data_IF_825325764710
#
_entry.id   IF_825325764710
#
_cell.length_a   1.000
_cell.length_b   1.000
_cell.length_c   1.000
_cell.angle_alpha   90.00
_cell.angle_beta   90.00
_cell.angle_gamma   90.00
#
_symmetry.space_group_name_H-M   'P 1'
#
loop_
_entity.id
_entity.type
_entity.pdbx_description
1 polymer ?
#
# COMPACT_ATOMS: atom_id res chain seq x y z
N UNK A 1 -14.60 2.80 9.10
CA UNK A 1 -13.39 2.09 8.43
C UNK A 1 -12.67 3.04 7.63
N UNK A 2 -13.05 4.12 6.93
CA UNK A 2 -12.41 5.08 6.22
C UNK A 2 -11.15 5.94 6.80
N UNK A 3 -11.35 6.31 8.06
CA UNK A 3 -10.89 6.78 9.16
C UNK A 3 -9.08 5.86 9.43
N UNK A 4 -8.92 4.82 9.13
CA UNK A 4 -7.87 4.41 9.77
C UNK A 4 -6.85 3.68 8.22
N UNK A 5 -8.09 3.73 6.93
CA UNK A 5 -7.48 3.35 5.85
C UNK A 5 -6.91 4.56 5.68
N UNK A 6 -7.34 5.73 5.63
CA UNK A 6 -6.44 6.86 4.94
C UNK A 6 -5.19 6.94 5.88
N UNK A 7 -4.87 6.77 7.67
CA UNK A 7 -4.25 6.91 7.97
C UNK A 7 -2.78 5.88 7.72
N UNK A 8 -3.62 4.73 7.62
CA UNK A 8 -2.21 3.75 7.17
C UNK A 8 -1.84 3.94 5.84
N UNK A 9 -2.52 4.65 4.73
CA UNK A 9 -2.56 4.60 3.40
C UNK A 9 -1.54 5.58 3.20
N UNK A 10 -0.84 6.34 4.18
CA UNK A 10 0.60 7.68 4.38
C UNK A 10 1.54 6.71 4.47
N UNK A 11 1.85 5.98 5.38
CA UNK A 11 3.20 5.21 5.05
C UNK A 11 3.40 4.37 4.16
N UNK A 12 2.17 3.59 3.70
CA UNK A 12 2.03 2.67 2.25
C UNK A 12 2.88 3.43 1.21
N UNK A 13 2.01 5.18 1.05
CA UNK A 13 2.40 6.39 -0.26
C UNK A 13 3.38 6.15 0.11
N UNK A 14 4.29 6.54 1.18
CA UNK A 14 5.35 7.52 1.44
C UNK A 14 6.78 6.38 1.48
N UNK A 15 6.18 4.56 1.41
CA UNK A 15 7.66 3.57 1.33
C UNK A 15 7.17 3.59 -0.07
N UNK A 16 6.10 3.32 -1.06
CA UNK A 16 6.19 3.26 -2.34
C UNK A 16 6.69 4.43 -3.12
N UNK A 17 6.70 5.38 -2.92
CA UNK A 17 7.62 6.74 -3.18
C UNK A 17 9.21 6.59 -3.03
N UNK A 18 9.37 6.26 -2.21
CA UNK A 18 11.16 5.81 -1.49
C UNK A 18 11.82 5.08 -2.11
N UNK A 19 10.59 3.60 -2.30
CA UNK A 19 11.13 2.74 -3.10
C UNK A 19 11.03 3.24 -4.63
N UNK A 20 10.82 3.85 -5.27
CA UNK A 20 10.65 4.43 -6.72
C UNK A 20 12.38 5.08 -6.75
N UNK A 21 12.71 6.16 -5.65
CA UNK A 21 14.02 7.05 -5.97
C UNK A 21 15.57 6.03 -5.14
N UNK A 22 14.68 5.02 -4.16
CA UNK A 22 16.09 4.30 -4.15
C UNK A 22 15.32 3.11 -3.40
N UNK A 23 15.70 2.22 -4.45
CA UNK A 23 15.30 0.71 -4.37
C UNK A 23 15.59 -0.05 -3.66
N UNK A 24 17.83 -0.12 -3.51
CA UNK A 24 17.90 -0.74 -2.57
C UNK A 24 17.19 -1.08 -1.13
N UNK A 25 17.70 0.65 -1.34
CA UNK A 25 17.53 0.82 0.25
C UNK A 25 15.94 0.19 0.92
N UNK A 26 14.91 0.71 0.47
CA UNK A 26 14.15 0.84 0.57
C UNK A 26 13.48 -0.93 0.78
N UNK A 27 14.43 -2.00 0.07
CA UNK A 27 14.30 -3.28 -0.36
C UNK A 27 14.71 -3.94 1.27
N UNK A 28 16.06 -3.12 1.81
CA UNK A 28 16.59 -3.84 2.87
C UNK A 28 15.67 -3.08 3.95
N UNK A 29 15.55 -1.75 4.19
CA UNK A 29 15.02 -1.39 5.08
C UNK A 29 14.44 -2.13 6.50
N UNK A 30 13.94 -3.46 6.28
CA UNK A 30 13.32 -4.00 7.61
C UNK A 30 14.16 -5.41 7.93
N UNK A 31 14.76 -5.79 6.87
CA UNK A 31 16.07 -6.73 7.02
C UNK A 31 17.20 -6.50 6.96
N UNK A 32 18.38 -4.98 6.63
CA UNK A 32 19.27 -4.92 7.06
C UNK A 32 19.85 -5.58 8.37
N UNK A 33 19.36 -5.43 9.11
CA UNK A 33 20.24 -6.31 9.78
C UNK A 33 20.77 -7.84 10.53
N UNK A 34 20.08 -8.15 9.36
CA UNK A 34 20.15 -9.56 8.86
C UNK A 34 21.26 -9.94 8.32
N UNK A 35 22.29 -8.91 7.78
CA UNK A 35 22.85 -9.22 6.99
C UNK A 35 24.50 -8.06 7.34
N UNK A 36 25.59 -9.28 7.22
CA UNK A 36 26.64 -8.45 7.65
C UNK A 36 27.20 -7.46 7.09
N UNK A 37 26.63 -7.85 5.57
CA UNK A 37 27.28 -6.61 4.59
C UNK A 37 26.01 -6.07 3.59
N UNK A 38 25.75 -5.29 3.21
CA UNK A 38 24.13 -5.19 2.14
C UNK A 38 24.65 -5.69 0.87
N UNK A 39 23.95 -6.69 0.53
CA UNK A 39 24.06 -7.24 -0.53
C UNK A 39 23.34 -6.73 -1.57
N UNK A 40 24.50 -6.73 -3.17
CA UNK A 40 24.14 -5.61 -4.29
C UNK A 40 22.94 -6.38 -4.90
N UNK A 41 21.89 -5.57 -5.33
CA UNK A 41 20.96 -5.78 -5.99
C UNK A 41 21.11 -5.94 -7.64
N UNK A 42 20.46 -7.22 -8.56
CA UNK A 42 20.81 -6.93 -9.46
C UNK A 42 19.66 -6.33 -10.31
N UNK A 43 19.91 -5.24 -11.64
CA UNK A 43 19.40 -4.90 -12.53
C UNK A 43 17.61 -5.10 -12.31
N UNK A 44 17.74 -6.36 -12.54
CA UNK A 44 15.86 -6.94 -12.66
C UNK A 44 15.69 -6.48 -11.68
N UNK A 45 16.24 -7.05 -10.35
CA UNK A 45 15.35 -6.83 -8.98
C UNK A 45 15.00 -5.36 -8.68
N UNK A 46 15.79 -4.45 -9.24
CA UNK A 46 15.82 -3.21 -9.02
C UNK A 46 14.48 -3.08 -10.05
N UNK A 47 14.51 -3.20 -11.32
CA UNK A 47 13.39 -2.93 -12.03
C UNK A 47 11.90 -3.45 -11.71
N UNK A 48 12.03 -4.29 -11.10
CA UNK A 48 10.66 -4.85 -10.30
C UNK A 48 10.37 -4.66 -9.25
N UNK A 49 11.11 -3.84 -8.08
CA UNK A 49 10.40 -2.99 -6.86
C UNK A 49 9.96 -1.97 -7.62
N UNK A 50 10.51 -1.24 -8.40
CA UNK A 50 10.16 -0.08 -8.90
C UNK A 50 8.13 -0.28 -9.99
N UNK A 51 8.71 -1.52 -10.09
CA UNK A 51 7.19 -1.27 -10.96
C UNK A 51 6.16 -2.11 -10.15
N UNK A 52 6.53 -2.91 -9.09
CA UNK A 52 5.76 -3.52 -8.22
C UNK A 52 5.41 -2.29 -7.08
N UNK A 53 6.23 -1.01 -6.93
CA UNK A 53 5.54 0.00 -6.16
C UNK A 53 4.97 1.20 -6.84
N UNK A 54 4.78 0.98 -8.14
CA UNK A 54 3.43 1.55 -8.93
C UNK A 54 2.36 0.48 -8.95
N UNK A 55 2.77 -0.67 -8.87
CA UNK A 55 1.76 -1.87 -8.87
C UNK A 55 0.63 -1.64 -8.14
N UNK A 56 1.42 -1.64 -6.52
CA UNK A 56 1.08 -1.17 -5.13
C UNK A 56 0.34 -0.03 -5.01
N UNK A 57 1.09 1.10 -5.32
CA UNK A 57 0.47 2.44 -5.13
C UNK A 57 -0.95 2.22 -5.89
N UNK A 58 -1.53 1.68 -6.94
CA UNK A 58 -2.64 1.89 -7.96
C UNK A 58 -3.64 0.75 -7.30
N UNK A 59 -3.42 -0.30 -6.70
CA UNK A 59 -3.70 -1.24 -5.98
C UNK A 59 -4.87 -0.76 -4.62
N UNK A 60 -3.57 0.01 -4.21
CA UNK A 60 -3.90 0.44 -2.64
C UNK A 60 -5.24 1.69 -2.78
N UNK A 61 -4.42 2.54 -4.08
CA UNK A 61 -5.81 3.84 -4.01
C UNK A 61 -6.83 2.90 -4.81
N UNK A 62 -6.90 1.95 -5.39
CA UNK A 62 -8.44 1.50 -5.67
C UNK A 62 -9.23 1.12 -4.64
N UNK A 63 -8.36 0.33 -3.41
CA UNK A 63 -8.98 0.00 -1.82
C UNK A 63 -9.22 1.15 -1.53
N UNK A 64 -8.70 2.31 -1.21
CA UNK A 64 -8.45 3.61 -0.59
C UNK A 64 -10.41 3.76 -1.11
N UNK A 65 -10.60 4.14 -2.55
CA UNK A 65 -11.65 4.78 -3.23
C UNK A 65 -12.86 3.67 -2.93
N UNK A 66 -12.62 2.15 -2.94
CA UNK A 66 -13.42 1.38 -2.39
C UNK A 66 -14.00 1.57 -1.10
N UNK A 67 -13.66 2.19 -0.17
CA UNK A 67 -13.76 1.73 1.19
C UNK A 67 -14.34 3.06 1.59
N UNK A 68 -14.16 4.48 0.56
CA UNK A 68 -14.98 5.76 0.49
C UNK A 68 -16.10 5.54 -0.14
N UNK A 69 -16.40 5.41 -0.99
CA UNK A 69 -17.91 4.77 -1.22
C UNK A 69 -18.66 4.17 -0.64
N UNK A 70 -17.98 3.01 0.11
CA UNK A 70 -18.98 2.61 1.09
C UNK A 70 -19.05 3.04 2.42
N UNK A 71 -18.21 4.07 2.86
CA UNK A 71 -18.11 4.65 3.95
C UNK A 71 -19.59 5.66 3.65
N UNK A 72 -19.61 6.49 2.44
CA UNK A 72 -20.27 7.17 2.28
C UNK A 72 -21.66 6.80 1.39
N UNK A 73 -21.85 5.30 1.09
CA UNK A 73 -23.24 4.92 0.84
C UNK A 73 -23.96 4.59 2.01
N UNK A 74 -25.20 4.96 2.17
CA UNK A 74 -25.88 4.55 3.29
C UNK A 74 -26.57 3.20 3.03
N UNK A 75 -26.77 2.64 4.79
CA UNK A 75 -27.22 1.46 4.13
C UNK A 75 -28.76 1.31 4.06
N UNK A 76 -29.22 0.03 3.07
CA UNK A 76 -30.28 0.06 2.56
C UNK A 76 -31.73 0.13 3.82
N UNK A 77 -32.66 0.58 3.56
CA UNK A 77 -33.55 0.63 4.55
C UNK A 77 -34.09 -0.78 4.87
N UNK A 78 -34.31 -0.91 6.33
CA UNK A 78 -34.32 -2.39 7.38
C UNK A 78 -35.45 -2.66 6.76
N UNK A 79 -36.07 -4.19 6.46
CA UNK A 79 -37.29 -4.81 5.47
C UNK A 79 -38.29 -4.46 6.36
N UNK A 80 -39.46 -4.04 6.24
CA UNK A 80 -40.14 -3.73 7.07
C UNK A 80 -40.66 -4.94 7.85
N UNK A 81 -41.10 -4.38 9.36
CA UNK A 81 -41.32 -5.61 10.45
C UNK A 81 -43.07 -6.26 10.07
N UNK A 82 -42.64 -7.61 9.64
CA UNK A 82 -44.30 -8.09 9.78
C UNK A 82 -44.67 -8.29 11.06
N UNK A 83 -45.61 -7.75 11.33
CA UNK A 83 -46.54 -7.05 12.27
C UNK A 83 -47.52 -8.40 11.80
#
# INVERSE_FOLDING_TARGET
MLFFIIVLSIPVYIFCIWSLYEPEESFFFLSRWRFKEIPELSDIQIKLIKISSVITMILWTIIVIIVAIDAFTPDPPLPPSMS
#
